data_IF_707046853108
#
_entry.id   IF_707046853108
#
_cell.length_a   1.000
_cell.length_b   1.000
_cell.length_c   1.000
_cell.angle_alpha   90.00
_cell.angle_beta   90.00
_cell.angle_gamma   90.00
#
_symmetry.space_group_name_H-M   'P 1'
#
loop_
_entity.id
_entity.type
_entity.pdbx_description
1 polymer ?
#
# COMPACT_ATOMS: atom_id res chain seq x y z
N UNK A 1 10.23 3.63 0.55
CA UNK A 1 10.49 3.47 1.99
C UNK A 1 9.41 3.98 2.84
N UNK A 2 8.55 4.40 2.84
CA UNK A 2 7.58 4.42 4.79
C UNK A 2 6.97 2.91 4.13
N UNK A 3 6.57 2.62 3.27
CA UNK A 3 5.71 1.56 3.14
C UNK A 3 6.40 0.28 3.60
N UNK A 4 7.48 0.27 3.61
CA UNK A 4 8.35 -0.82 3.84
C UNK A 4 9.33 -0.99 5.21
N UNK A 5 9.30 0.06 5.71
CA UNK A 5 10.09 0.17 6.86
C UNK A 5 9.81 -0.71 7.52
N UNK A 6 9.19 -1.68 8.23
CA UNK A 6 8.89 -2.30 8.85
C UNK A 6 9.30 -3.87 8.17
N UNK A 7 9.67 -4.16 6.66
CA UNK A 7 10.61 -5.43 6.22
C UNK A 7 11.58 -6.11 7.07
N UNK A 8 12.17 -5.13 7.47
CA UNK A 8 13.45 -5.75 8.22
C UNK A 8 13.37 -6.96 9.65
N UNK A 9 12.24 -5.94 10.08
CA UNK A 9 11.70 -6.76 11.03
C UNK A 9 11.29 -8.49 10.91
N UNK A 10 11.13 -8.83 9.77
CA UNK A 10 10.48 -10.41 9.08
C UNK A 10 11.59 -11.04 8.32
N UNK A 11 12.23 -10.77 8.31
CA UNK A 11 14.04 -11.49 7.38
C UNK A 11 13.75 -12.80 7.79
N UNK A 12 13.11 -13.27 8.83
CA UNK A 12 13.24 -14.98 9.10
C UNK A 12 12.03 -15.44 8.73
N UNK A 13 10.87 -14.55 7.94
CA UNK A 13 10.38 -15.53 7.34
C UNK A 13 10.13 -15.42 5.93
N UNK A 14 11.37 -15.02 5.11
CA UNK A 14 12.21 -14.75 3.87
C UNK A 14 12.29 -16.34 3.41
N UNK A 15 11.80 -16.39 1.73
CA UNK A 15 11.96 -17.49 1.55
C UNK A 15 13.21 -17.64 0.26
N UNK A 16 13.77 -18.75 -0.06
CA UNK A 16 15.23 -18.36 -1.20
C UNK A 16 14.22 -18.36 -2.31
N UNK A 17 14.77 -17.26 -2.96
CA UNK A 17 14.28 -17.25 -4.55
C UNK A 17 14.66 -18.27 -5.80
N UNK A 18 13.79 -17.96 -6.73
CA UNK A 18 13.41 -19.11 -7.84
C UNK A 18 15.02 -19.48 -7.67
N UNK A 19 16.33 -19.17 -8.25
CA UNK A 19 17.23 -20.10 -8.80
C UNK A 19 18.19 -20.16 -7.25
N UNK A 20 17.59 -19.50 -5.53
CA UNK A 20 18.30 -20.06 -4.43
C UNK A 20 19.34 -19.35 -4.28
N UNK A 21 20.00 -18.67 -4.96
CA UNK A 21 20.91 -17.24 -4.98
C UNK A 21 20.61 -16.80 -3.63
N UNK A 22 19.50 -16.13 -3.68
CA UNK A 22 18.97 -14.90 -2.80
C UNK A 22 17.55 -15.17 -1.59
N UNK A 23 17.46 -14.29 -0.67
CA UNK A 23 16.24 -14.60 -0.05
C UNK A 23 15.38 -13.45 -0.44
N UNK A 24 13.88 -13.91 -0.82
CA UNK A 24 12.77 -12.58 -0.90
C UNK A 24 11.48 -13.09 0.22
N UNK A 25 11.30 -11.57 0.10
CA UNK A 25 10.14 -11.62 1.21
C UNK A 25 8.64 -12.50 0.66
N UNK A 26 8.17 -13.18 1.80
CA UNK A 26 6.50 -14.01 1.65
C UNK A 26 5.78 -12.72 1.15
N UNK A 27 5.37 -11.79 2.12
CA UNK A 27 4.72 -10.89 1.61
C UNK A 27 5.81 -9.50 1.84
N UNK A 28 4.92 -7.88 1.59
CA UNK A 28 5.15 -6.64 1.80
C UNK A 28 4.62 -5.95 2.98
N UNK A 29 4.84 -5.80 4.03
CA UNK A 29 4.43 -5.30 5.37
C UNK A 29 3.98 -3.94 5.02
N UNK A 30 3.11 -3.41 4.09
CA UNK A 30 2.65 -2.26 3.68
C UNK A 30 2.01 -1.53 4.74
N UNK A 31 1.41 -0.32 5.09
CA UNK A 31 1.04 0.82 5.99
C UNK A 31 -0.32 1.20 6.03
N UNK A 32 -0.64 0.31 4.64
CA UNK A 32 -2.16 1.06 4.06
C UNK A 32 -2.40 -0.19 3.37
N UNK A 33 -3.65 -0.32 3.22
CA UNK A 33 -4.47 -1.46 2.11
C UNK A 33 -3.79 -1.13 0.77
N UNK A 34 -2.57 -1.28 -0.17
CA UNK A 34 -1.91 -1.05 -0.87
C UNK A 34 -2.85 -1.69 -2.31
N UNK A 35 -3.56 -3.02 -1.83
CA UNK A 35 -4.52 -3.05 -3.23
C UNK A 35 -5.68 -2.58 -3.23
N UNK A 36 -6.36 -1.89 -2.75
CA UNK A 36 -7.08 -0.56 -2.75
C UNK A 36 -6.39 0.83 -3.93
N UNK A 37 -5.32 0.78 -3.00
CA UNK A 37 -4.91 2.07 -3.40
C UNK A 37 -4.46 2.52 -5.17
N UNK A 38 -3.79 1.52 -5.30
CA UNK A 38 -2.76 0.91 -6.53
C UNK A 38 -3.49 0.06 -7.53
N UNK A 39 -4.75 -0.52 -7.00
CA UNK A 39 -5.63 -1.56 -7.37
C UNK A 39 -4.62 -2.74 -7.92
N UNK A 40 -5.34 -3.36 -9.16
CA UNK A 40 -4.54 -4.95 -9.68
C UNK A 40 -5.42 -4.90 -10.79
N UNK A 41 -4.50 -5.66 -12.21
CA UNK A 41 -5.06 -6.10 -13.44
C UNK A 41 -4.56 -7.39 -13.45
N UNK A 42 -5.29 -8.45 -13.87
CA UNK A 42 -4.17 -9.82 -13.94
C UNK A 42 -5.22 -10.69 -14.93
N UNK A 43 -5.17 -11.54 -15.49
CA UNK A 43 -5.71 -12.75 -16.08
C UNK A 43 -5.03 -13.40 -15.86
N UNK A 44 -5.35 -14.61 -14.95
CA UNK A 44 -4.90 -16.02 -15.08
C UNK A 44 -5.45 -17.21 -15.50
N UNK A 45 -5.03 -18.74 -15.35
CA UNK A 45 -6.03 -19.74 -15.80
C UNK A 45 -7.53 -19.92 -15.22
N UNK A 46 -8.90 -19.91 -15.50
CA UNK A 46 -9.22 -19.56 -14.44
C UNK A 46 -10.08 -19.13 -13.65
N UNK A 47 -8.75 -17.96 -14.11
CA UNK A 47 -9.39 -16.54 -12.41
C UNK A 47 -8.49 -15.44 -13.48
N UNK A 48 -9.59 -14.04 -13.20
CA UNK A 48 -8.99 -12.69 -13.42
C UNK A 48 -8.80 -11.79 -12.15
N UNK A 49 -8.42 -11.03 -12.45
CA UNK A 49 -8.75 -9.49 -11.41
C UNK A 49 -8.88 -8.78 -11.78
N UNK A 50 -9.47 -7.59 -11.68
CA UNK A 50 -9.59 -6.39 -12.10
C UNK A 50 -9.61 -4.99 -10.97
N UNK A 51 -9.26 -4.99 -9.97
CA UNK A 51 -9.14 -3.89 -8.68
C UNK A 51 -8.99 -2.28 -8.97
N UNK A 52 -10.40 -1.39 -9.14
CA UNK A 52 -9.59 -0.23 -9.54
C UNK A 52 -9.22 0.19 -8.58
N UNK A 53 -8.26 2.01 -8.86
CA UNK A 53 -7.51 2.39 -7.98
C UNK A 53 -8.36 3.24 -6.99
N UNK A 54 -8.05 3.71 -5.82
CA UNK A 54 -8.87 4.44 -5.14
C UNK A 54 -7.99 5.99 -4.40
N UNK A 55 -8.28 6.90 -4.14
CA UNK A 55 -7.11 7.63 -3.17
C UNK A 55 -7.40 7.26 -1.79
N UNK A 56 -5.80 7.32 -2.11
CA UNK A 56 -5.10 7.18 -0.42
C UNK A 56 -5.84 7.52 0.83
N UNK A 57 -5.81 9.17 0.50
CA UNK A 57 -6.68 9.41 1.97
C UNK A 57 -7.90 9.12 2.34
N UNK A 58 -8.87 8.95 1.02
CA UNK A 58 -10.19 8.12 1.43
C UNK A 58 -10.28 6.73 2.08
N UNK A 59 -8.98 5.64 1.36
CA UNK A 59 -8.56 4.65 2.08
C UNK A 59 -7.70 4.30 3.11
N UNK A 60 -7.13 5.37 3.50
CA UNK A 60 -6.93 5.49 4.85
C UNK A 60 -8.04 6.08 6.08
N UNK A 61 -9.14 6.78 5.71
CA UNK A 61 -9.94 7.50 6.66
C UNK A 61 -10.80 6.15 6.81
N UNK A 62 -11.08 5.40 5.54
CA UNK A 62 -12.10 4.02 5.59
C UNK A 62 -11.46 2.95 6.70
N UNK A 63 -10.27 2.72 6.29
CA UNK A 63 -9.43 1.97 7.26
C UNK A 63 -9.38 2.13 8.61
N UNK A 64 -9.05 3.77 9.13
CA UNK A 64 -9.18 3.89 10.66
C UNK A 64 -10.64 3.88 10.78
N UNK A 65 -12.08 4.58 10.20
CA UNK A 65 -13.30 4.15 10.46
C UNK A 65 -13.19 2.87 10.95
N UNK A 66 -12.98 2.15 10.21
CA UNK A 66 -13.25 0.68 10.40
C UNK A 66 -12.45 0.15 11.57
N UNK A 67 -11.13 0.19 11.61
CA UNK A 67 -10.73 -0.20 13.07
C UNK A 67 -10.92 0.78 14.47
N UNK A 68 -11.56 1.82 14.49
CA UNK A 68 -12.24 2.24 15.36
C UNK A 68 -13.71 1.68 15.74
N UNK A 69 -14.23 1.40 14.45
CA UNK A 69 -15.45 0.52 14.82
C UNK A 69 -15.89 -0.84 13.73
N UNK A 70 -15.41 -2.07 13.74
CA UNK A 70 -15.42 -2.93 13.32
C UNK A 70 -16.81 -3.02 13.07
N UNK A 71 -17.99 -3.00 13.14
CA UNK A 71 -19.42 -3.23 12.71
C UNK A 71 -19.94 -2.01 11.74
N UNK A 72 -18.85 -0.97 11.68
CA UNK A 72 -19.59 -0.01 10.59
C UNK A 72 -20.06 -0.54 9.30
N UNK A 73 -21.03 0.05 8.98
CA UNK A 73 -22.24 -0.23 7.70
C UNK A 73 -21.06 0.23 6.43
N UNK A 74 -21.73 -0.44 5.24
CA UNK A 74 -21.09 -0.60 3.89
C UNK A 74 -21.43 1.15 3.82
N UNK A 75 -22.61 1.68 3.86
CA UNK A 75 -23.23 3.08 3.70
C UNK A 75 -21.71 4.08 4.02
N UNK A 76 -21.58 4.28 5.55
CA UNK A 76 -21.39 4.98 6.33
C UNK A 76 -19.48 5.57 6.06
N UNK A 77 -18.59 3.69 5.48
CA UNK A 77 -17.51 3.52 4.63
C UNK A 77 -17.66 4.14 3.29
N UNK A 78 -19.05 4.36 2.62
CA UNK A 78 -18.76 4.66 1.30
C UNK A 78 -18.87 6.07 1.02
N UNK A 79 -19.42 6.61 2.30
CA UNK A 79 -19.12 8.10 2.89
C UNK A 79 -18.00 8.42 2.63
N UNK A 80 -17.01 7.75 3.23
CA UNK A 80 -15.52 8.22 3.23
C UNK A 80 -14.78 8.13 1.97
N UNK A 81 -14.96 6.93 1.35
CA UNK A 81 -14.64 6.53 0.01
C UNK A 81 -15.56 6.09 -0.88
N UNK A 82 -16.08 7.45 -1.47
CA UNK A 82 -17.07 7.60 -2.10
C UNK A 82 -17.46 6.56 -3.69
N UNK A 83 -15.83 6.35 -3.92
CA UNK A 83 -15.51 5.73 -5.09
C UNK A 83 -14.24 5.38 -6.01
N UNK A 84 -14.00 5.04 -7.01
CA UNK A 84 -12.80 4.59 -7.86
C UNK A 84 -12.02 5.91 -8.20
N UNK A 85 -10.74 6.58 -7.96
CA UNK A 85 -9.81 7.36 -8.50
C UNK A 85 -9.08 7.07 -9.53
N UNK A 86 -9.19 6.85 -10.77
CA UNK A 86 -8.34 6.70 -11.62
C UNK A 86 -7.07 7.26 -11.93
N UNK A 87 -5.84 6.96 -12.43
CA UNK A 87 -4.98 8.06 -12.41
C UNK A 87 -5.13 9.08 -13.72
N UNK A 88 -5.73 8.08 -14.62
CA UNK A 88 -6.01 9.29 -15.96
C UNK A 88 -7.26 9.75 -15.82
N UNK A 89 -7.80 10.29 -14.47
CA UNK A 89 -9.28 11.15 -13.76
C UNK A 89 -10.46 10.73 -14.90
N UNK A 90 -11.50 11.11 -15.25
CA UNK A 90 -12.61 10.92 -15.35
C UNK A 90 -13.59 11.10 -14.59
N UNK A 91 -14.97 11.03 -15.13
CA UNK A 91 -15.82 10.93 -14.05
C UNK A 91 -16.84 9.40 -13.91
N UNK A 92 -16.56 9.35 -12.58
CA UNK A 92 -17.50 7.86 -12.76
C UNK A 92 -19.20 8.15 -13.12
N UNK A 93 -19.85 7.41 -13.63
CA UNK A 93 -21.31 7.74 -14.35
C UNK A 93 -21.74 6.35 -13.45
N UNK A 94 -21.94 6.71 -12.24
CA UNK A 94 -22.70 5.02 -11.49
C UNK A 94 -23.75 6.09 -10.57
N UNK A 95 -24.51 5.28 -10.17
CA UNK A 95 -25.71 5.21 -9.53
C UNK A 95 -24.98 5.23 -7.99
N UNK A 96 -25.40 5.19 -6.98
CA UNK A 96 -25.40 4.58 -5.26
C UNK A 96 -25.54 3.83 -5.15
N UNK A 97 -26.25 3.07 -5.75
CA UNK A 97 -26.70 1.93 -5.63
C UNK A 97 -26.29 0.78 -6.47
N UNK A 98 -25.43 1.09 -7.75
CA UNK A 98 -24.33 0.08 -8.58
C UNK A 98 -23.20 0.31 -7.86
N UNK A 99 -22.62 1.74 -6.99
CA UNK A 99 -21.46 1.77 -6.37
C UNK A 99 -21.64 0.21 -5.07
N UNK A 100 -22.67 1.01 -4.11
CA UNK A 100 -22.55 -0.01 -3.24
C UNK A 100 -22.77 -1.67 -3.27
N UNK A 101 -23.46 -1.91 -4.85
CA UNK A 101 -22.96 -3.48 -4.98
C UNK A 101 -21.82 -3.67 -5.01
N UNK A 102 -21.12 -2.84 -6.02
CA UNK A 102 -19.66 -3.45 -6.18
C UNK A 102 -19.01 -3.45 -5.53
N UNK A 103 -18.99 -2.46 -4.15
CA UNK A 103 -18.64 -2.44 -2.50
C UNK A 103 -18.72 -3.79 -1.85
N UNK A 104 -20.36 -4.10 -1.89
CA UNK A 104 -20.92 -5.30 -1.24
C UNK A 104 -20.01 -6.52 -1.76
N UNK A 105 -19.81 -6.77 -2.78
CA UNK A 105 -20.02 -8.15 -3.18
C UNK A 105 -18.43 -8.33 -4.07
N UNK A 106 -17.75 -7.10 -4.44
CA UNK A 106 -16.58 -7.23 -5.34
C UNK A 106 -16.22 -7.22 -6.56
N UNK A 107 -17.98 -7.72 -7.07
CA UNK A 107 -18.16 -7.42 -8.70
C UNK A 107 -18.83 -6.71 -9.10
N UNK A 108 -18.71 -6.52 -10.20
CA UNK A 108 -20.06 -5.31 -11.26
C UNK A 108 -19.50 -4.59 -11.97
N UNK A 109 -20.19 -3.78 -12.14
CA UNK A 109 -19.71 -3.21 -13.48
C UNK A 109 -19.48 -1.18 -13.47
N UNK A 110 -18.64 -0.23 -13.55
CA UNK A 110 -18.72 1.10 -13.16
C UNK A 110 -18.50 1.88 -15.04
N UNK A 111 -19.15 2.49 -15.13
CA UNK A 111 -19.08 3.57 -16.30
C UNK A 111 -18.20 4.80 -16.03
N UNK A 112 -17.64 4.70 -16.63
CA UNK A 112 -16.06 5.68 -16.60
C UNK A 112 -15.88 6.73 -17.52
N UNK A 113 -16.45 7.92 -18.07
CA UNK A 113 -16.77 8.58 -18.85
C UNK A 113 -15.45 9.92 -18.46
N UNK A 114 -14.47 10.09 -20.06
CA UNK A 114 -13.56 11.54 -19.82
C UNK A 114 -14.46 12.63 -19.67
N UNK A 115 -13.31 13.06 -19.47
CA UNK A 115 -13.77 14.79 -18.99
C UNK A 115 -13.84 16.01 -20.31
N UNK A 116 -14.55 16.35 -20.33
CA UNK A 116 -15.18 17.71 -21.83
C UNK A 116 -15.35 18.86 -21.52
N UNK A 117 -14.59 20.11 -21.93
CA UNK A 117 -14.77 20.89 -22.13
C UNK A 117 -15.21 21.98 -23.11
N UNK A 118 -15.85 22.98 -22.83
CA UNK A 118 -15.83 23.29 -24.35
C UNK A 118 -15.03 24.70 -24.36
N UNK A 119 -14.16 25.09 -25.14
CA UNK A 119 -13.86 26.52 -25.15
C UNK A 119 -13.85 27.07 -26.27
N UNK A 120 -14.19 28.65 -25.96
CA UNK A 120 -13.96 29.87 -26.89
C UNK A 120 -12.58 29.97 -27.75
N UNK A 121 -12.44 29.75 -28.35
CA UNK A 121 -10.93 29.94 -29.28
C UNK A 121 -10.76 31.55 -29.98
N UNK A 122 -11.78 31.93 -29.77
CA UNK A 122 -11.88 33.43 -30.58
C UNK A 122 -12.58 33.48 -31.75
N UNK A 123 -12.90 34.84 -32.71
CA UNK A 123 -13.57 34.69 -33.46
C UNK A 123 -14.57 34.22 -33.74
N UNK A 124 -15.61 33.93 -32.92
CA UNK A 124 -16.08 32.88 -33.04
C UNK A 124 -16.63 31.40 -33.27
N UNK A 125 -15.42 31.20 -32.93
CA UNK A 125 -15.07 29.63 -33.15
C UNK A 125 -14.78 28.77 -31.62
N UNK A 126 -15.40 27.38 -31.62
CA UNK A 126 -15.33 26.81 -30.20
C UNK A 126 -14.25 25.82 -30.49
N UNK A 127 -13.76 25.32 -29.17
CA UNK A 127 -13.16 24.19 -29.74
C UNK A 127 -13.57 23.07 -28.12
N UNK A 128 -13.87 21.86 -28.60
CA UNK A 128 -13.83 20.74 -27.53
C UNK A 128 -13.04 20.09 -27.58
N UNK A 129 -12.84 20.76 -25.86
CA UNK A 129 -11.16 20.30 -25.25
C UNK A 129 -11.92 19.02 -24.20
N UNK A 130 -11.25 17.35 -25.03
CA UNK A 130 -10.67 16.78 -23.99
C UNK A 130 -9.88 16.81 -22.79
N UNK A 131 -9.90 16.71 -21.42
CA UNK A 131 -8.79 17.07 -20.48
C UNK A 131 -8.82 15.81 -19.92
N UNK A 132 -9.48 14.84 -20.08
CA UNK A 132 -9.17 13.34 -19.07
C UNK A 132 -9.70 12.66 -19.90
N UNK A 133 -9.35 11.46 -19.99
CA UNK A 133 -9.56 9.99 -20.93
C UNK A 133 -9.97 9.12 -19.91
N UNK A 134 -11.23 8.42 -20.12
CA UNK A 134 -11.28 7.19 -19.32
C UNK A 134 -10.38 6.12 -19.16
N UNK A 135 -9.87 5.54 -18.12
CA UNK A 135 -8.94 4.62 -17.51
C UNK A 135 -8.75 3.17 -18.38
N UNK A 136 -10.35 2.87 -19.05
CA UNK A 136 -10.38 2.06 -20.39
C UNK A 136 -9.81 2.05 -21.36
N UNK A 137 -9.42 3.30 -21.88
CA UNK A 137 -8.70 3.54 -22.93
C UNK A 137 -7.40 2.55 -23.50
N UNK A 138 -7.86 2.14 -24.04
CA UNK A 138 -6.76 1.16 -24.40
C UNK A 138 -5.84 1.41 -25.73
N UNK A 139 -4.03 2.64 -25.29
CA UNK A 139 -4.01 3.25 -26.95
C UNK A 139 -4.10 4.79 -26.46
N UNK A 140 -4.56 5.04 -25.19
CA UNK A 140 -4.23 6.71 -25.02
C UNK A 140 -4.77 7.44 -25.76
N UNK A 141 -4.26 8.34 -25.80
CA UNK A 141 -4.14 9.92 -26.77
C UNK A 141 -4.48 9.80 -28.13
N UNK A 142 -3.08 8.90 -28.87
CA UNK A 142 -2.87 8.78 -29.89
C UNK A 142 -3.65 7.61 -30.65
N UNK A 143 -4.63 6.92 -30.05
CA UNK A 143 -5.72 6.08 -30.22
C UNK A 143 -7.21 6.61 -30.99
N UNK A 144 -7.58 7.75 -29.49
CA UNK A 144 -8.48 8.06 -29.26
C UNK A 144 -8.35 9.39 -30.45
N UNK A 145 -7.51 10.26 -31.16
CA UNK A 145 -7.66 11.10 -31.86
C UNK A 145 -7.61 10.42 -33.28
N UNK A 146 -7.34 9.25 -33.54
CA UNK A 146 -6.92 8.54 -34.88
C UNK A 146 -8.57 8.06 -35.14
N UNK A 147 -8.84 7.65 -33.73
CA UNK A 147 -10.59 7.62 -34.38
C UNK A 147 -11.36 8.08 -34.34
N UNK A 148 -10.84 9.61 -33.73
CA UNK A 148 -12.07 11.04 -34.04
C UNK A 148 -11.50 11.39 -35.67
N UNK A 149 -10.60 11.13 -36.01
CA UNK A 149 -9.91 11.47 -37.43
C UNK A 149 -10.78 10.38 -38.14
N UNK A 150 -11.00 9.30 -37.95
CA UNK A 150 -11.68 8.16 -38.88
C UNK A 150 -13.13 8.93 -38.95
N UNK A 151 -13.70 8.87 -38.00
CA UNK A 151 -15.17 9.49 -37.52
C UNK A 151 -15.50 10.93 -38.53
N UNK A 152 -14.52 11.72 -38.72
CA UNK A 152 -14.07 12.79 -39.49
C UNK A 152 -14.27 12.70 -41.00
N UNK A 153 -13.57 11.73 -41.08
CA UNK A 153 -13.41 11.07 -42.66
C UNK A 153 -14.62 10.19 -43.34
N UNK A 154 -15.03 9.94 -42.05
CA UNK A 154 -16.37 8.98 -42.45
C UNK A 154 -17.29 10.10 -42.43
N UNK A 155 -17.44 11.53 -42.15
CA UNK A 155 -18.43 12.21 -42.56
C UNK A 155 -19.32 12.38 -41.25
N UNK A 156 -19.32 12.18 -40.38
CA UNK A 156 -19.80 11.12 -39.34
C UNK A 156 -19.67 12.99 -38.21
N UNK A 157 -18.72 13.43 -38.59
CA UNK A 157 -17.91 15.08 -37.85
C UNK A 157 -17.91 15.94 -38.67
N UNK A 158 -18.83 16.34 -39.43
CA UNK A 158 -19.20 16.81 -40.91
C UNK A 158 -18.65 18.80 -40.04
N UNK A 159 -18.84 19.11 -38.61
CA UNK A 159 -18.90 20.22 -38.22
C UNK A 159 -17.04 20.40 -37.76
N UNK A 160 -16.56 19.48 -37.50
CA UNK A 160 -14.96 19.09 -37.16
C UNK A 160 -14.06 19.89 -38.06
N UNK A 161 -13.24 20.78 -37.62
CA UNK A 161 -12.51 21.49 -38.95
C UNK A 161 -10.83 20.90 -38.61
N UNK A 162 -10.48 20.58 -37.52
CA UNK A 162 -9.29 20.39 -36.91
C UNK A 162 -8.96 19.68 -35.36
N UNK A 163 -8.47 18.31 -35.48
CA UNK A 163 -7.83 18.10 -34.46
C UNK A 163 -6.41 17.91 -34.04
N UNK A 164 -5.72 18.78 -32.74
CA UNK A 164 -4.68 18.18 -32.24
C UNK A 164 -4.43 18.33 -30.44
N UNK A 165 -4.02 17.90 -30.16
CA UNK A 165 -3.32 17.84 -29.11
C UNK A 165 -2.62 18.96 -28.58
N UNK A 166 -3.21 19.73 -27.64
CA UNK A 166 -2.49 21.06 -26.93
C UNK A 166 -2.12 20.06 -25.28
N UNK A 167 -2.16 19.24 -25.33
CA UNK A 167 -1.55 19.05 -23.71
C UNK A 167 -0.30 19.86 -23.53
N UNK A 168 -0.07 19.95 -21.90
CA UNK A 168 1.05 20.43 -21.87
C UNK A 168 1.46 19.68 -20.55
N UNK A 169 2.47 20.07 -20.04
CA UNK A 169 2.70 20.16 -18.35
C UNK A 169 1.73 19.91 -17.53
N UNK A 170 0.64 21.07 -17.40
CA UNK A 170 -0.53 20.80 -16.93
C UNK A 170 -1.50 19.84 -16.76
N UNK A 171 -1.53 19.41 -17.73
CA UNK A 171 -2.21 18.32 -18.61
C UNK A 171 -2.61 17.77 -19.69
N UNK A 172 -3.33 16.87 -20.37
CA UNK A 172 -3.82 16.21 -21.68
C UNK A 172 -4.53 17.47 -21.59
N UNK A 173 -4.79 17.48 -23.37
CA UNK A 173 -5.97 19.05 -24.04
C UNK A 173 -6.16 18.19 -25.23
N UNK A 174 -6.78 17.30 -25.84
CA UNK A 174 -7.07 17.04 -26.88
C UNK A 174 -8.01 17.90 -27.43
N UNK A 175 -7.55 18.59 -28.62
CA UNK A 175 -8.66 19.71 -28.93
C UNK A 175 -9.30 19.22 -30.39
N UNK A 176 -10.72 19.65 -30.20
CA UNK A 176 -11.10 19.04 -31.56
C UNK A 176 -12.15 20.80 -31.79
N UNK A 177 -11.42 21.53 -33.11
CA UNK A 177 -11.64 22.61 -33.18
C UNK A 177 -13.38 22.56 -34.12
N UNK A 178 -13.98 23.24 -34.03
CA UNK A 178 -15.60 22.97 -34.70
C UNK A 178 -15.67 24.95 -35.44
N UNK A 179 -16.39 24.36 -36.84
CA UNK A 179 -16.87 25.45 -37.74
C UNK A 179 -17.49 26.46 -37.07
N UNK A 180 -16.89 27.78 -37.61
CA UNK A 180 -17.34 29.06 -36.73
C UNK A 180 -19.09 29.26 -37.01
N UNK A 181 -19.78 29.52 -36.29
CA UNK A 181 -21.03 29.46 -35.91
C UNK A 181 -21.77 28.17 -35.83
N UNK A 182 -20.78 27.04 -35.27
CA UNK A 182 -22.07 25.54 -34.75
C UNK A 182 -22.79 26.30 -33.92
N UNK A 183 -23.87 25.41 -33.95
CA UNK A 183 -24.77 26.27 -32.59
C UNK A 183 -24.33 24.95 -31.28
N UNK A 184 -24.72 25.64 -29.96
CA UNK A 184 -24.48 24.88 -28.96
C UNK A 184 -25.16 22.83 -28.78
N UNK A 185 -26.31 23.23 -29.56
CA UNK A 185 -26.90 21.83 -29.64
C UNK A 185 -25.79 21.10 -30.98
N UNK A 186 -25.56 21.32 -31.95
CA UNK A 186 -24.85 20.79 -33.02
C UNK A 186 -23.03 20.14 -32.13
N UNK A 187 -22.68 20.94 -31.23
CA UNK A 187 -21.55 20.76 -30.10
C UNK A 187 -21.94 19.53 -28.88
N UNK A 188 -23.15 19.29 -28.47
CA UNK A 188 -23.48 18.80 -27.32
C UNK A 188 -24.07 17.67 -28.18
N UNK A 189 -24.01 17.37 -29.87
CA UNK A 189 -24.11 16.49 -30.76
C UNK A 189 -22.91 15.71 -31.02
N UNK A 190 -21.88 16.27 -31.35
CA UNK A 190 -20.25 15.70 -31.44
C UNK A 190 -20.46 15.04 -30.38
N UNK A 191 -19.91 16.03 -28.95
CA UNK A 191 -20.07 15.25 -27.62
C UNK A 191 -20.36 14.07 -27.60
N UNK A 192 -21.70 13.89 -27.94
CA UNK A 192 -22.30 12.46 -27.57
C UNK A 192 -21.97 11.47 -28.74
N UNK A 193 -21.58 12.07 -29.87
CA UNK A 193 -20.97 11.04 -30.93
C UNK A 193 -19.87 10.91 -30.07
N UNK A 194 -18.83 11.28 -29.92
CA UNK A 194 -17.25 11.13 -29.09
C UNK A 194 -17.84 9.95 -27.78
N UNK A 195 -18.59 10.56 -27.13
CA UNK A 195 -18.78 9.33 -25.75
C UNK A 195 -19.15 7.83 -26.45
N UNK A 196 -20.02 7.95 -27.57
CA UNK A 196 -20.02 6.52 -27.68
C UNK A 196 -19.30 5.78 -29.27
N UNK A 197 -18.74 6.56 -29.85
CA UNK A 197 -18.00 6.33 -30.93
C UNK A 197 -15.90 5.94 -30.57
N UNK A 198 -16.50 7.31 -29.99
CA UNK A 198 -14.53 7.22 -29.59
C UNK A 198 -13.80 6.60 -28.60
N UNK A 199 -14.87 5.91 -27.76
CA UNK A 199 -14.56 5.29 -26.30
C UNK A 199 -14.32 6.22 -25.10
N UNK A 200 -15.05 8.13 -25.52
CA UNK A 200 -14.53 8.59 -24.17
C UNK A 200 -16.20 8.15 -23.05
N UNK A 201 -16.73 7.08 -23.44
CA UNK A 201 -17.25 6.44 -22.07
C UNK A 201 -17.10 5.07 -22.31
N UNK A 202 -17.08 4.26 -21.60
CA UNK A 202 -16.47 2.85 -21.64
C UNK A 202 -17.20 2.32 -19.80
N UNK A 203 -16.68 1.08 -19.71
CA UNK A 203 -17.48 0.44 -18.63
C UNK A 203 -16.46 -0.19 -18.41
N UNK A 204 -15.98 0.11 -17.21
CA UNK A 204 -14.65 -0.82 -16.06
C UNK A 204 -15.70 -2.12 -15.61
N UNK A 205 -14.97 -3.02 -15.97
CA UNK A 205 -15.76 -4.18 -15.10
C UNK A 205 -14.58 -4.24 -13.68
N UNK A 206 -15.56 -4.12 -12.64
CA UNK A 206 -14.67 -4.85 -10.92
C UNK A 206 -14.93 -6.10 -10.87
N UNK A 207 -13.68 -6.45 -10.47
CA UNK A 207 -13.47 -7.59 -10.09
C UNK A 207 -12.78 -8.41 -9.20
N UNK A 208 -12.74 -7.84 -7.37
CA UNK A 208 -11.50 -7.86 -6.51
C UNK A 208 -11.78 -9.34 -5.85
N UNK A 209 -10.81 -10.15 -6.84
CA UNK A 209 -10.88 -11.32 -6.82
C UNK A 209 -9.05 -11.38 -6.02
N UNK A 210 -8.69 -11.41 -5.00
CA UNK A 210 -7.66 -11.73 -4.37
C UNK A 210 -7.55 -13.00 -3.83
N UNK A 211 -6.00 -13.07 -3.15
CA UNK A 211 -5.91 -14.19 -2.64
C UNK A 211 -5.78 -14.26 -1.33
N UNK A 212 -6.42 -14.96 -0.44
CA UNK A 212 -6.23 -15.22 0.92
C UNK A 212 -6.17 -16.38 1.51
N UNK A 213 -4.86 -16.35 2.15
CA UNK A 213 -4.71 -17.61 2.70
C UNK A 213 -4.34 -18.39 1.87
N UNK A 214 -4.33 -18.64 0.78
CA UNK A 214 -3.64 -19.01 -0.49
C UNK A 214 -4.63 -19.63 -1.44
N UNK A 215 -5.81 -19.43 -1.24
CA UNK A 215 -7.41 -19.60 -2.15
C UNK A 215 -7.82 -18.30 -2.57
N UNK A 216 -8.18 -18.09 -3.73
CA UNK A 216 -8.50 -17.02 -4.52
C UNK A 216 -9.99 -16.78 -3.53
N UNK A 217 -10.18 -14.92 -3.60
CA UNK A 217 -11.98 -15.19 -3.32
C UNK A 217 -12.00 -13.72 -3.74
N UNK A 218 -13.27 -13.84 -4.14
CA UNK A 218 -14.14 -12.31 -4.27
C UNK A 218 -14.06 -11.70 -2.99
N UNK A 219 -14.06 -10.35 -2.91
CA UNK A 219 -13.93 -9.61 -1.17
C UNK A 219 -14.28 -8.73 -1.74
N UNK A 220 -15.94 -7.88 -0.93
CA UNK A 220 -16.29 -6.23 -0.77
C UNK A 220 -15.08 -5.98 -0.03
N UNK A 221 -15.69 -4.69 0.12
CA UNK A 221 -14.80 -3.76 0.35
C UNK A 221 -14.53 -4.12 2.24
N UNK A 222 -15.95 -4.28 2.88
CA UNK A 222 -15.25 -4.18 4.76
C UNK A 222 -14.50 -5.66 4.53
N UNK A 223 -14.97 -6.54 3.91
CA UNK A 223 -13.92 -8.05 3.58
C UNK A 223 -12.98 -7.29 3.44
N UNK A 224 -12.10 -6.21 2.57
CA UNK A 224 -10.61 -6.78 2.09
C UNK A 224 -10.06 -5.77 3.77
N UNK A 225 -10.95 -4.43 4.00
CA UNK A 225 -10.35 -3.74 5.58
C UNK A 225 -10.09 -4.50 6.32
N UNK A 226 -11.15 -5.78 7.06
CA UNK A 226 -11.02 -6.89 7.96
C UNK A 226 -9.49 -7.77 7.66
N UNK A 227 -9.48 -8.13 6.46
CA UNK A 227 -8.13 -9.14 6.34
C UNK A 227 -6.42 -8.39 6.13
N UNK A 228 -7.18 -7.20 5.71
CA UNK A 228 -5.87 -6.31 6.21
C UNK A 228 -5.60 -5.90 7.42
N UNK A 229 -6.48 -5.77 7.95
CA UNK A 229 -6.00 -5.30 9.68
C UNK A 229 -6.02 -6.33 10.43
N UNK A 230 -6.37 -7.50 10.30
CA UNK A 230 -6.55 -9.00 11.11
C UNK A 230 -4.87 -9.13 10.43
N UNK A 231 -4.28 -8.94 9.38
CA UNK A 231 -2.39 -9.00 8.85
C UNK A 231 -1.88 -8.25 9.77
N UNK A 232 -2.27 -7.05 9.62
CA UNK A 232 -1.12 -5.89 10.40
C UNK A 232 -1.18 -6.05 11.54
N UNK A 233 -2.26 -6.45 12.12
CA UNK A 233 -2.66 -6.94 13.87
C UNK A 233 -1.01 -7.90 14.26
N UNK A 234 -1.30 -8.94 13.33
CA UNK A 234 -0.40 -10.03 13.50
C UNK A 234 0.56 -9.40 13.23
N UNK A 235 1.13 -8.96 12.39
CA UNK A 235 2.34 -8.13 12.01
C UNK A 235 3.15 -6.98 12.97
N UNK A 236 2.29 -6.40 13.83
CA UNK A 236 2.14 -6.13 14.73
C UNK A 236 2.90 -6.65 16.21
N UNK A 237 1.78 -7.26 16.41
CA UNK A 237 2.48 -8.25 17.51
C UNK A 237 3.71 -8.75 17.29
N UNK A 238 4.27 -9.23 16.32
CA UNK A 238 5.71 -10.53 15.86
C UNK A 238 6.31 -9.13 15.78
N UNK A 239 6.21 -7.66 15.66
CA UNK A 239 7.12 -6.78 15.60
C UNK A 239 7.71 -6.46 17.01
N UNK A 240 6.47 -6.08 17.65
CA UNK A 240 6.45 -5.69 18.79
C UNK A 240 7.06 -6.81 20.01
N UNK A 241 7.07 -7.90 19.78
CA UNK A 241 7.17 -8.80 20.96
C UNK A 241 9.20 -9.29 20.24
N UNK A 242 9.55 -9.06 19.64
CA UNK A 242 10.67 -8.92 18.66
C UNK A 242 11.39 -8.02 19.24
N UNK A 243 10.82 -6.12 19.53
CA UNK A 243 11.86 -5.28 20.18
C UNK A 243 11.48 -5.54 21.86
N UNK A 244 10.21 -6.15 22.04
CA UNK A 244 10.37 -5.89 23.66
C UNK A 244 11.90 -7.03 24.00
N UNK A 245 11.60 -8.43 23.13
CA UNK A 245 12.70 -9.10 23.61
C UNK A 245 14.62 -8.50 24.00
N UNK A 246 14.11 -7.71 22.41
CA UNK A 246 15.87 -6.91 22.27
C UNK A 246 16.07 -6.20 23.51
N UNK A 247 14.77 -5.39 24.09
CA UNK A 247 15.10 -3.96 25.13
C UNK A 247 14.79 -5.09 26.39
N UNK A 248 14.70 -6.46 26.56
CA UNK A 248 14.96 -7.36 27.80
C UNK A 248 16.15 -7.45 27.82
N UNK A 249 16.52 -8.01 26.48
CA UNK A 249 18.32 -8.16 26.60
C UNK A 249 19.42 -6.97 26.77
N UNK A 250 18.87 -6.27 26.61
CA UNK A 250 19.79 -4.95 27.04
C UNK A 250 19.28 -4.48 28.33
N UNK A 251 18.39 -4.60 28.74
CA UNK A 251 17.81 -4.16 30.44
C UNK A 251 18.90 -5.48 31.25
N UNK A 252 18.78 -6.40 30.75
CA UNK A 252 19.32 -7.70 31.42
C UNK A 252 20.97 -7.26 31.44
N UNK A 253 21.79 -6.66 30.65
CA UNK A 253 23.27 -6.71 30.18
C UNK A 253 23.12 -5.54 30.79
N UNK A 254 22.87 -4.47 31.55
CA UNK A 254 22.71 -3.28 32.00
C UNK A 254 22.37 -3.12 33.43
N UNK A 255 21.25 -3.99 33.87
CA UNK A 255 21.57 -4.79 35.21
C UNK A 255 22.71 -5.18 35.98
N UNK A 256 23.01 -6.06 35.01
CA UNK A 256 24.12 -6.46 35.27
C UNK A 256 25.49 -5.95 35.40
N UNK A 257 26.24 -4.44 34.85
CA UNK A 257 26.80 -3.49 34.50
C UNK A 257 26.81 -2.67 35.75
N UNK A 258 25.41 -2.41 36.57
CA UNK A 258 25.00 -1.48 37.55
C UNK A 258 25.56 -2.70 39.06
N UNK A 259 25.24 -3.80 39.02
CA UNK A 259 25.73 -4.81 40.30
C UNK A 259 27.20 -4.97 40.00
N UNK A 260 27.55 -4.97 39.00
CA UNK A 260 29.18 -4.86 38.40
C UNK A 260 29.58 -3.80 39.08
N UNK A 261 29.29 -2.22 38.84
CA UNK A 261 29.98 -1.23 39.35
C UNK A 261 29.67 -1.04 41.21
N UNK A 262 28.56 -1.67 41.58
CA UNK A 262 28.39 -2.06 43.39
C UNK A 262 29.43 -3.02 43.66
N UNK A 263 29.88 -3.89 42.98
CA UNK A 263 30.99 -5.33 43.60
C UNK A 263 32.19 -5.05 42.57
N UNK A 264 32.31 -4.00 42.12
CA UNK A 264 33.83 -4.08 41.20
C UNK A 264 35.30 -4.59 41.86
N UNK A 265 35.39 -4.20 42.99
CA UNK A 265 36.49 -4.79 44.05
C UNK A 265 36.57 -5.93 43.53
N UNK A 266 35.47 -6.57 44.07
CA UNK A 266 35.21 -8.03 44.19
C UNK A 266 35.65 -8.57 42.78
N UNK A 267 34.75 -8.03 41.65
CA UNK A 267 34.75 -8.93 40.36
C UNK A 267 36.72 -8.67 39.81
N UNK A 268 36.98 -7.57 40.08
CA UNK A 268 38.71 -7.37 39.97
C UNK A 268 39.59 -8.73 40.52
N UNK A 269 39.00 -8.69 41.99
CA UNK A 269 39.83 -9.43 42.82
C UNK A 269 39.57 -11.24 42.13
N UNK A 270 38.48 -11.41 41.75
CA UNK A 270 38.10 -12.48 40.73
C UNK A 270 38.32 -12.58 39.67
N UNK A 271 38.67 -11.79 38.92
CA UNK A 271 39.15 -12.10 37.36
C UNK A 271 40.95 -11.99 37.57
N UNK A 272 41.15 -11.79 38.46
CA UNK A 272 43.19 -11.43 39.26
C UNK A 272 43.17 -12.80 40.16
N UNK A 273 42.58 -13.32 40.54
CA UNK A 273 42.41 -14.67 41.33
C UNK A 273 42.36 -15.70 40.39
N UNK A 274 41.47 -16.01 39.25
CA UNK A 274 41.85 -16.91 38.50
C UNK A 274 42.36 -17.34 37.73
N UNK A 275 42.54 -18.68 37.46
CA UNK A 275 43.93 -18.80 36.39
C UNK A 275 43.45 -19.26 34.95
N UNK A 276 41.69 -19.28 34.83
CA UNK A 276 41.32 -19.32 33.42
C UNK A 276 40.13 -18.46 33.83
N UNK A 277 39.28 -18.02 32.15
CA UNK A 277 38.20 -17.32 31.77
C UNK A 277 37.24 -17.92 32.46
N UNK A 278 37.48 -19.35 32.53
CA UNK A 278 35.99 -20.20 32.77
C UNK A 278 35.93 -20.36 34.23
N UNK A 279 36.97 -20.09 34.78
CA UNK A 279 36.78 -20.44 36.45
C UNK A 279 36.04 -19.34 36.73
N UNK A 280 36.61 -17.88 36.50
CA UNK A 280 35.78 -16.19 36.69
C UNK A 280 34.71 -16.13 36.48
N UNK A 281 34.08 -16.90 35.26
CA UNK A 281 32.79 -17.03 34.79
C UNK A 281 31.88 -17.95 35.97
N UNK A 282 32.73 -19.20 35.89
CA UNK A 282 32.03 -20.07 37.07
C UNK A 282 31.55 -19.29 38.64
N UNK A 283 32.29 -18.64 38.78
CA UNK A 283 32.82 -18.14 40.15
C UNK A 283 31.59 -16.22 40.15
N UNK A 284 31.42 -16.04 38.99
CA UNK A 284 30.42 -14.59 38.76
C UNK A 284 28.82 -15.26 38.49
N UNK A 285 29.06 -16.05 38.13
CA UNK A 285 27.42 -16.70 37.54
C UNK A 285 26.86 -17.72 38.67
N UNK A 286 27.82 -18.15 39.39
CA UNK A 286 27.26 -19.31 40.73
C UNK A 286 27.87 -19.55 41.87
N UNK A 287 28.81 -18.51 42.15
CA UNK A 287 29.74 -18.64 43.38
C UNK A 287 30.89 -19.46 43.51
N UNK A 288 30.98 -20.08 42.41
CA UNK A 288 32.10 -21.22 42.51
C UNK A 288 33.47 -20.72 43.07
N UNK A 289 33.75 -20.75 44.28
CA UNK A 289 35.22 -19.99 44.87
C UNK A 289 36.44 -20.81 44.30
N UNK A 290 36.12 -22.00 43.94
CA UNK A 290 37.15 -23.66 43.77
C UNK A 290 38.52 -23.36 43.49
N UNK A 291 38.67 -22.49 42.34
CA UNK A 291 39.61 -21.93 41.78
C UNK A 291 40.08 -20.73 41.46
N UNK A 292 39.42 -20.03 42.07
CA UNK A 292 39.86 -18.44 42.70
C UNK A 292 40.68 -18.21 43.76
N UNK A 293 41.56 -17.38 43.66
CA UNK A 293 42.72 -16.92 44.83
C UNK A 293 42.31 -15.52 45.33
N UNK A 294 41.46 -15.60 46.57
CA UNK A 294 41.26 -14.14 46.91
C UNK A 294 42.60 -13.74 48.17
N UNK A 295 42.72 -12.57 47.93
CA UNK A 295 43.82 -11.64 48.65
C UNK A 295 43.05 -11.06 49.88
N UNK A 296 41.65 -10.67 49.60
CA UNK A 296 41.17 -9.60 51.14
C UNK A 296 39.99 -11.08 51.45
N UNK A 297 39.98 -11.04 53.27
CA UNK A 297 39.54 -11.56 54.14
C UNK A 297 37.59 -11.27 53.70
N UNK A 298 37.31 -12.06 53.28
CA UNK A 298 35.80 -11.68 53.47
C UNK A 298 35.60 -11.92 51.71
N UNK A 299 35.61 -11.50 51.07
CA UNK A 299 35.73 -11.87 49.12
C UNK A 299 35.43 -12.70 48.93
N UNK A 300 35.66 -14.09 49.41
CA UNK A 300 35.31 -15.81 49.14
C UNK A 300 33.81 -15.73 49.59
N UNK A 301 33.18 -15.20 50.46
CA UNK A 301 32.57 -15.73 51.27
C UNK A 301 31.10 -14.73 50.34
N UNK A 302 31.47 -13.04 49.93
CA UNK A 302 30.81 -12.35 49.73
C UNK A 302 30.80 -12.64 47.88
N UNK A 303 31.78 -13.41 47.01
CA UNK A 303 31.94 -13.74 45.41
C UNK A 303 30.73 -15.35 46.09
N UNK A 304 30.59 -16.02 46.76
CA UNK A 304 29.46 -17.06 46.92
C UNK A 304 27.71 -16.32 46.68
N UNK A 305 27.47 -15.37 46.74
CA UNK A 305 26.08 -14.20 46.67
C UNK A 305 26.27 -13.81 44.98
N UNK A 306 27.18 -13.96 44.06
CA UNK A 306 27.08 -13.60 42.92
C UNK A 306 26.28 -14.39 42.40
N UNK A 307 25.15 -13.93 41.51
CA UNK A 307 24.72 -14.73 40.66
C UNK A 307 24.39 -13.96 38.91
N UNK A 308 25.71 -13.41 38.54
CA UNK A 308 25.52 -12.91 36.80
C UNK A 308 24.66 -14.56 36.22
N UNK A 309 24.18 -13.79 35.36
CA UNK A 309 23.56 -14.50 34.00
C UNK A 309 24.46 -14.69 33.12
N UNK A 310 24.58 -15.70 32.34
CA UNK A 310 25.78 -15.86 31.12
C UNK A 310 26.41 -14.41 30.29
N UNK A 311 25.13 -14.02 30.17
CA UNK A 311 24.78 -12.57 29.21
C UNK A 311 26.15 -11.63 29.92
N UNK A 312 25.55 -11.63 31.64
CA UNK A 312 26.17 -10.34 32.20
C UNK A 312 27.65 -11.11 32.64
N UNK A 313 28.01 -11.93 32.50
CA UNK A 313 29.09 -12.76 32.78
C UNK A 313 30.28 -12.44 32.05
#
# INVERSE_FOLDING_TARGET
DVCMKDLPFFKDQFIPNFDGTETEPTFLPFQVPNILVSGSTGIAVGMATNIPTHNLGEVIDATVAYLNDPEIELEDLLKLMPGPDFATGGIINATPEELYNVYATGLGKIKVRGKVEVRDIGYGRKSICVTELPYTMIGGTAKFLDTVAELVRNRELPAVVDIADRGDKNGECLCIDVKKGTSDEEIQNIINILYKKAALEDTFGVNINCINNGKPEVMGLKKILKVYTDFKYGLYDTKYRKLLAQQEEIREIKMGLLTAVDCIDLIIEILRGSTKVADAKACLMHGDTSNVKFRFKGSEADAKFLCFTEKQA
#
